data_IF_089325843972
#
_entry.id   IF_089325843972
#
_cell.length_a   1.000
_cell.length_b   1.000
_cell.length_c   1.000
_cell.angle_alpha   90.00
_cell.angle_beta   90.00
_cell.angle_gamma   90.00
#
_symmetry.space_group_name_H-M   'P 1'
#
loop_
_entity.id
_entity.type
_entity.pdbx_description
1 polymer ?
#
# COMPACT_ATOMS: atom_id res chain seq x y z
N UNK A 1 17.63 -14.44 -5.80
CA UNK A 1 15.83 -14.62 -7.11
C UNK A 1 16.25 -13.02 -6.76
N UNK A 2 15.72 -12.54 -7.99
CA UNK A 2 15.93 -11.33 -8.48
C UNK A 2 13.92 -10.55 -7.99
N UNK A 3 14.50 -9.31 -8.07
CA UNK A 3 13.24 -8.31 -7.66
C UNK A 3 13.19 -7.32 -8.79
N UNK A 4 11.72 -6.88 -8.97
CA UNK A 4 11.52 -5.93 -9.77
C UNK A 4 10.50 -4.98 -9.40
N UNK A 5 11.52 -3.23 -9.29
CA UNK A 5 11.34 -2.34 -8.64
C UNK A 5 9.85 -2.03 -9.16
N UNK A 6 8.07 -1.95 -9.20
CA UNK A 6 6.54 -1.63 -9.78
C UNK A 6 6.48 -0.15 -9.38
N UNK A 7 6.78 0.33 -8.31
CA UNK A 7 6.60 1.49 -7.99
C UNK A 7 6.87 2.03 -6.50
N UNK A 8 7.02 2.76 -6.27
CA UNK A 8 6.85 3.97 -5.36
C UNK A 8 6.39 4.83 -4.67
N UNK A 9 5.86 4.73 -3.46
CA UNK A 9 4.18 5.17 -2.89
C UNK A 9 4.84 6.44 -1.61
N UNK A 10 4.65 7.40 -1.74
CA UNK A 10 4.81 7.89 -0.63
C UNK A 10 3.63 8.67 -0.37
N UNK A 11 3.54 8.02 0.98
CA UNK A 11 2.89 8.07 2.11
C UNK A 11 2.73 9.58 3.07
N UNK A 12 1.61 10.17 2.89
CA UNK A 12 1.45 11.38 4.11
C UNK A 12 -0.06 10.64 5.01
N UNK A 13 0.47 10.55 6.23
CA UNK A 13 0.05 10.22 7.11
C UNK A 13 -0.88 10.99 7.76
N UNK A 14 -2.69 11.10 7.88
CA UNK A 14 -3.36 12.12 8.50
C UNK A 14 -3.89 11.18 10.02
N UNK A 15 -4.99 12.35 10.69
CA UNK A 15 -4.41 11.69 12.18
C UNK A 15 -5.29 10.81 12.13
N UNK A 16 -5.04 9.91 12.96
CA UNK A 16 -5.89 8.30 13.31
C UNK A 16 -6.76 8.56 14.62
N UNK A 17 -7.64 7.90 13.73
CA UNK A 17 -8.56 6.95 15.37
C UNK A 17 -8.43 6.09 15.40
N UNK A 18 -9.43 5.85 17.13
CA UNK A 18 -8.86 3.93 17.23
C UNK A 18 -9.61 4.19 18.36
N UNK A 19 -9.98 2.61 18.85
CA UNK A 19 -10.68 2.08 19.56
C UNK A 19 -9.84 1.31 20.66
N UNK A 20 -9.83 1.10 22.27
CA UNK A 20 -9.41 -0.14 22.39
C UNK A 20 -10.30 -0.76 23.26
N UNK A 21 -10.51 -2.01 23.14
CA UNK A 21 -11.16 -3.05 23.40
C UNK A 21 -11.19 -3.73 24.16
N UNK A 22 -11.99 -5.18 24.93
CA UNK A 22 -10.77 -5.73 26.07
C UNK A 22 -10.41 -7.07 25.69
N UNK A 23 -10.10 -6.99 24.63
CA UNK A 23 -9.44 -7.71 23.57
C UNK A 23 -7.89 -7.70 22.63
N UNK A 24 -8.62 -5.99 22.07
CA UNK A 24 -7.30 -5.53 21.12
C UNK A 24 -7.94 -4.40 21.05
N UNK A 25 -7.22 -3.70 20.48
CA UNK A 25 -6.78 -2.24 20.22
C UNK A 25 -6.81 -2.21 18.18
N UNK A 26 -7.97 -1.32 17.59
CA UNK A 26 -7.96 -1.18 16.30
C UNK A 26 -7.83 0.33 16.12
N UNK A 27 -6.17 1.06 15.33
CA UNK A 27 -6.16 2.47 14.68
C UNK A 27 -6.73 2.26 13.35
N UNK A 28 -7.17 3.42 12.91
CA UNK A 28 -7.17 3.42 11.66
C UNK A 28 -6.67 4.95 11.51
N UNK A 29 -5.71 5.00 10.39
CA UNK A 29 -4.66 5.91 10.16
C UNK A 29 -5.16 6.32 8.60
N UNK A 30 -5.78 7.81 8.39
CA UNK A 30 -6.06 7.95 7.04
C UNK A 30 -5.10 8.38 6.19
N UNK A 31 -4.53 8.32 5.02
CA UNK A 31 -3.76 9.11 4.30
C UNK A 31 -3.58 9.57 3.22
N UNK A 32 -3.10 10.22 2.34
CA UNK A 32 -3.11 10.55 0.88
C UNK A 32 -1.43 9.72 0.39
N UNK A 33 -1.41 9.64 -0.61
CA UNK A 33 -0.75 9.01 -1.23
C UNK A 33 0.08 9.72 -2.81
N UNK A 34 1.66 9.91 -3.13
CA UNK A 34 2.01 9.55 -4.42
C UNK A 34 2.48 8.61 -4.91
N UNK A 35 2.56 7.93 -6.20
CA UNK A 35 2.68 6.69 -6.31
C UNK A 35 3.83 7.07 -8.07
N UNK A 36 4.90 7.01 -7.97
CA UNK A 36 5.63 6.93 -8.76
C UNK A 36 6.54 5.90 -9.16
N UNK A 37 7.15 5.83 -10.80
CA UNK A 37 7.74 4.51 -11.24
C UNK A 37 7.40 4.71 -12.42
N UNK A 38 8.28 3.71 -12.83
CA UNK A 38 8.85 3.07 -14.07
C UNK A 38 7.52 2.73 -15.11
N UNK A 39 6.65 2.53 -14.64
CA UNK A 39 5.21 2.04 -15.10
C UNK A 39 3.67 3.33 -14.81
N UNK A 40 3.99 3.04 -13.91
CA UNK A 40 2.93 4.07 -13.46
C UNK A 40 3.47 5.61 -12.48
N UNK A 41 2.30 6.12 -12.60
CA UNK A 41 2.54 7.75 -11.77
C UNK A 41 1.33 8.16 -11.61
N UNK A 42 0.48 8.54 -10.35
CA UNK A 42 -0.50 8.92 -10.04
C UNK A 42 -0.77 9.18 -8.46
N UNK A 43 -2.04 9.34 -8.13
CA UNK A 43 -1.94 9.98 -6.46
C UNK A 43 -3.15 9.30 -5.92
N UNK A 44 -3.17 8.93 -4.58
CA UNK A 44 -4.48 8.11 -4.25
C UNK A 44 -5.60 8.92 -4.20
N UNK A 45 -7.01 8.65 -4.83
CA UNK A 45 -8.16 9.32 -4.74
C UNK A 45 -9.17 8.82 -3.82
N UNK A 46 -9.86 9.67 -3.04
CA UNK A 46 -10.33 9.50 -1.69
C UNK A 46 -9.37 9.43 -1.23
N UNK A 47 -10.00 9.04 0.28
CA UNK A 47 -9.14 8.44 1.34
C UNK A 47 -8.09 7.28 1.69
N UNK A 48 -7.03 6.75 1.64
CA UNK A 48 -6.46 5.73 2.24
C UNK A 48 -6.64 5.48 3.52
N UNK A 49 -6.69 3.99 3.66
CA UNK A 49 -6.78 4.04 5.22
C UNK A 49 -6.12 2.71 5.84
N UNK A 50 -5.27 2.87 6.55
CA UNK A 50 -4.34 1.72 7.48
C UNK A 50 -4.81 1.62 8.76
N UNK A 51 -5.38 0.00 8.51
CA UNK A 51 -6.26 -0.13 9.51
C UNK A 51 -5.31 -1.22 10.25
N UNK A 52 -4.83 -1.12 11.81
CA UNK A 52 -4.01 -1.86 12.20
C UNK A 52 -4.62 -2.31 13.22
N UNK A 53 -4.64 -3.74 13.99
CA UNK A 53 -5.42 -4.61 14.69
C UNK A 53 -3.93 -4.67 15.61
N UNK A 54 -3.91 -4.26 17.27
CA UNK A 54 -2.76 -4.27 17.91
C UNK A 54 -3.69 -5.46 18.94
N UNK A 55 -2.94 -6.94 19.21
CA UNK A 55 -3.41 -7.71 20.01
C UNK A 55 -2.71 -7.32 21.85
N UNK A 56 -3.36 -7.81 22.39
CA UNK A 56 -2.92 -7.86 24.25
C UNK A 56 -1.55 -7.84 24.03
N UNK A 57 -0.47 -8.34 23.75
CA UNK A 57 0.77 -8.89 23.32
C UNK A 57 1.81 -7.92 22.89
N UNK A 58 0.64 -6.54 22.12
CA UNK A 58 1.46 -5.61 21.29
C UNK A 58 2.10 -6.14 20.09
N UNK A 59 1.50 -6.76 19.78
CA UNK A 59 1.95 -7.32 18.23
C UNK A 59 0.74 -6.31 16.99
N UNK A 60 0.96 -6.18 15.89
CA UNK A 60 -0.04 -5.29 15.06
C UNK A 60 0.02 -5.65 13.97
N UNK A 61 -1.19 -6.25 13.75
CA UNK A 61 -1.29 -6.68 11.93
C UNK A 61 -1.96 -5.21 11.14
N UNK A 62 -1.25 -5.38 9.96
CA UNK A 62 -1.72 -3.75 9.48
C UNK A 62 -2.35 -4.52 7.74
N UNK A 63 -3.52 -3.64 7.61
CA UNK A 63 -3.57 -3.60 6.15
C UNK A 63 -4.36 -1.98 5.71
N UNK A 64 -3.66 -1.78 4.42
CA UNK A 64 -3.82 -0.93 4.13
C UNK A 64 -4.64 -1.03 2.92
N UNK A 65 -5.57 -0.16 2.45
CA UNK A 65 -6.65 -0.43 1.17
C UNK A 65 -6.70 1.14 0.62
N UNK A 66 -6.20 1.62 -0.29
CA UNK A 66 -6.76 2.78 -1.26
C UNK A 66 -6.65 2.45 -2.73
N UNK A 67 -7.08 3.15 -3.39
CA UNK A 67 -7.52 3.49 -4.79
C UNK A 67 -6.17 4.34 -5.59
N UNK A 68 -5.49 4.45 -6.30
CA UNK A 68 -4.22 5.25 -6.82
C UNK A 68 -5.73 5.48 -8.35
N UNK A 69 -5.15 6.89 -8.88
CA UNK A 69 -5.07 7.15 -9.68
C UNK A 69 -4.13 8.22 -10.81
N UNK A 70 -4.22 7.56 -12.05
CA UNK A 70 -2.85 7.96 -12.45
C UNK A 70 -2.76 7.54 -14.23
N UNK A 71 -1.41 7.52 -14.35
CA UNK A 71 -1.15 7.28 -15.92
C UNK A 71 0.10 6.51 -16.08
N UNK A 72 -0.44 5.03 -16.87
CA UNK A 72 0.75 4.09 -17.28
C UNK A 72 1.58 4.67 -18.29
N UNK A 73 2.72 3.67 -18.33
CA UNK A 73 3.89 4.27 -18.87
C UNK A 73 3.62 4.44 -20.67
N UNK A 74 2.43 3.64 -21.50
CA UNK A 74 1.81 3.76 -22.46
C UNK A 74 0.85 5.17 -22.44
N UNK A 75 1.13 5.91 -21.91
CA UNK A 75 0.33 7.35 -21.57
C UNK A 75 -0.83 7.33 -21.67
N UNK A 76 -1.54 6.31 -20.88
CA UNK A 76 -3.29 6.09 -20.80
C UNK A 76 -4.08 6.31 -19.18
N UNK A 77 -4.90 7.03 -18.85
CA UNK A 77 -5.15 7.10 -17.88
C UNK A 77 -5.84 5.50 -17.28
N UNK A 78 -5.57 5.15 -15.48
CA UNK A 78 -5.79 4.04 -15.19
C UNK A 78 -5.92 4.12 -13.59
N UNK A 79 -6.58 3.53 -13.09
CA UNK A 79 -6.47 2.98 -11.58
C UNK A 79 -6.01 2.01 -11.31
N UNK A 80 -5.58 1.59 -10.11
CA UNK A 80 -4.82 1.30 -9.14
C UNK A 80 -5.67 0.97 -7.89
N UNK A 81 -6.03 -0.52 -7.53
CA UNK A 81 -6.50 -0.69 -6.16
C UNK A 81 -5.58 -1.11 -5.61
N UNK A 82 -4.97 -1.18 -4.40
CA UNK A 82 -4.16 -1.93 -3.83
C UNK A 82 -4.40 -2.12 -2.30
N UNK A 83 -3.96 -3.24 -2.19
CA UNK A 83 -3.97 -4.08 -0.67
C UNK A 83 -3.26 -4.40 -0.58
N UNK A 84 -2.73 -3.93 0.81
CA UNK A 84 -0.75 -3.94 1.61
C UNK A 84 -1.49 -4.80 2.52
N UNK A 85 -0.88 -5.65 2.67
CA UNK A 85 -1.38 -6.89 4.58
C UNK A 85 -0.31 -7.40 4.99
N UNK A 86 0.18 -7.42 6.56
CA UNK A 86 0.74 -8.27 7.09
C UNK A 86 1.46 -7.44 8.53
N UNK A 87 2.99 -7.62 8.98
CA UNK A 87 3.48 -7.41 10.49
C UNK A 87 4.30 -6.54 10.02
N UNK A 88 5.12 -6.40 10.49
CA UNK A 88 6.51 -6.04 11.20
C UNK A 88 7.32 -7.00 11.03
N UNK A 89 7.00 -8.30 11.76
CA UNK A 89 7.72 -9.26 11.99
C UNK A 89 8.29 -10.14 10.37
N UNK A 90 6.83 -10.46 9.67
CA UNK A 90 6.57 -11.48 8.59
C UNK A 90 6.94 -10.48 7.49
N UNK A 91 6.90 -9.78 7.18
CA UNK A 91 6.71 -8.62 6.02
C UNK A 91 5.03 -8.10 5.57
N UNK A 92 5.27 -7.56 4.33
CA UNK A 92 3.58 -7.03 3.78
C UNK A 92 3.56 -7.82 2.34
N UNK A 93 2.44 -8.35 2.13
CA UNK A 93 2.30 -9.08 0.92
C UNK A 93 0.59 -7.75 0.37
N UNK A 94 1.32 -7.13 -0.79
CA UNK A 94 -0.09 -6.64 -1.58
C UNK A 94 -0.44 -7.57 -2.68
N UNK A 95 -1.82 -6.85 -2.87
CA UNK A 95 -2.46 -7.25 -4.03
C UNK A 95 -2.66 -5.93 -4.76
N UNK A 96 -3.22 -6.24 -6.06
CA UNK A 96 -3.63 -4.88 -6.60
C UNK A 96 -4.75 -5.90 -7.60
N UNK A 97 -5.55 -4.52 -8.16
CA UNK A 97 -6.38 -4.70 -9.36
C UNK A 97 -6.58 -3.73 -10.31
N UNK A 98 -6.29 -3.22 -11.38
CA UNK A 98 -6.34 -2.56 -12.44
C UNK A 98 -7.00 -2.60 -13.61
N UNK A 99 -7.08 -1.19 -13.85
CA UNK A 99 -8.04 -1.15 -15.18
C UNK A 99 -7.00 -1.22 -16.58
N UNK A 100 -5.66 -0.69 -15.88
CA UNK A 100 -4.59 -1.00 -17.14
C UNK A 100 -4.33 -2.42 -17.62
N UNK A 101 -4.42 -2.39 -18.92
CA UNK A 101 -3.98 -3.38 -19.93
C UNK A 101 -2.47 -3.73 -19.56
N UNK A 102 -1.78 -2.68 -19.43
CA UNK A 102 -0.34 -2.80 -19.62
C UNK A 102 0.15 -2.96 -18.30
N UNK A 103 -0.85 -3.12 -17.00
CA UNK A 103 -0.54 -3.53 -15.87
C UNK A 103 -1.21 -4.64 -15.53
N UNK A 104 -1.82 -5.19 -16.69
CA UNK A 104 -2.58 -6.48 -16.02
C UNK A 104 -2.34 -7.69 -15.16
N UNK A 105 -0.95 -7.90 -15.81
CA UNK A 105 -0.24 -9.05 -15.38
C UNK A 105 0.21 -8.90 -13.64
N UNK A 106 0.43 -7.42 -13.43
CA UNK A 106 0.43 -7.50 -11.67
C UNK A 106 -0.39 -8.01 -11.17
N UNK A 107 -1.72 -8.11 -11.76
CA UNK A 107 -2.66 -8.85 -10.32
C UNK A 107 -2.37 -10.46 -10.29
N UNK A 108 -1.94 -10.94 -11.30
CA UNK A 108 -1.17 -12.38 -10.66
C UNK A 108 -0.36 -12.57 -10.76
N UNK A 109 0.78 -11.74 -10.33
CA UNK A 109 2.34 -11.28 -10.17
C UNK A 109 2.14 -11.80 -8.44
N UNK A 110 3.75 -12.47 -7.93
CA UNK A 110 3.98 -12.50 -6.92
C UNK A 110 4.54 -11.33 -6.10
N UNK A 111 4.16 -10.72 -5.51
CA UNK A 111 4.29 -9.17 -5.36
C UNK A 111 4.54 -9.01 -3.29
N UNK A 112 5.69 -8.06 -3.46
CA UNK A 112 6.12 -7.46 -1.91
C UNK A 112 6.41 -6.36 -1.48
N UNK A 113 5.95 -5.86 -0.40
CA UNK A 113 5.95 -4.54 -0.53
C UNK A 113 7.29 -4.53 0.89
N UNK A 114 7.97 -3.43 1.06
CA UNK A 114 9.00 -2.73 2.24
C UNK A 114 8.30 -1.21 2.49
N UNK A 115 8.38 -1.16 3.77
CA UNK A 115 7.90 -0.10 3.99
C UNK A 115 8.96 0.61 5.04
N UNK A 116 9.11 2.15 4.55
CA UNK A 116 10.13 2.65 5.61
C UNK A 116 9.91 4.23 6.01
N UNK A 117 9.82 4.38 7.34
CA UNK A 117 9.17 5.53 7.75
C UNK A 117 10.01 6.84 7.18
N UNK A 118 9.76 7.67 6.79
CA UNK A 118 9.91 8.92 6.73
C UNK A 118 9.10 10.07 7.54
N UNK A 119 9.51 11.08 7.45
CA UNK A 119 8.80 12.62 7.82
C UNK A 119 7.40 12.48 7.58
N UNK A 120 6.55 12.56 8.50
CA UNK A 120 5.20 12.89 7.77
C UNK A 120 4.54 11.52 7.31
N UNK A 121 5.05 10.22 7.46
CA UNK A 121 4.66 9.25 7.40
C UNK A 121 5.51 8.10 6.68
N UNK A 122 5.57 7.16 5.41
CA UNK A 122 6.21 6.24 4.82
C UNK A 122 6.56 6.19 3.48
N UNK A 123 7.26 5.79 2.96
CA UNK A 123 7.75 4.98 2.30
C UNK A 123 7.70 3.84 1.22
N UNK A 124 6.62 3.40 0.51
CA UNK A 124 6.52 1.62 0.56
C UNK A 124 6.87 1.99 -1.03
N UNK A 125 7.61 0.14 -1.33
CA UNK A 125 7.72 0.18 -2.24
C UNK A 125 7.68 -1.47 -2.48
N UNK A 126 6.77 -1.22 -3.60
CA UNK A 126 5.82 -2.50 -4.42
C UNK A 126 7.22 -2.99 -5.57
N UNK A 127 7.35 -4.68 -5.08
CA UNK A 127 7.96 -5.02 -5.66
C UNK A 127 7.64 -6.54 -6.36
N UNK A 128 7.92 -6.97 -7.73
CA UNK A 128 7.69 -7.85 -8.00
C UNK A 128 8.79 -8.97 -8.04
N UNK A 129 8.18 -10.06 -7.38
CA UNK A 129 9.28 -11.47 -7.22
C UNK A 129 9.78 -11.98 -8.64
N UNK A 130 10.47 -12.43 -9.61
CA UNK A 130 11.02 -13.06 -10.65
C UNK A 130 11.53 -14.40 -10.02
#
# INVERSE_FOLDING_TARGET
MKTELLMEIKVKCNDPVSVTGSTKQIVMIPFTAEASGPYFCGHVIGPGVDTQTVGKDGRAVLSARYMLEGTDSAGNACRIFVENQGTWETGFTPSVVTDSTLLADWETSALSATVEGIPDGVMIRILRKE
#
